data_IF_680551025614
#
_entry.id   IF_680551025614
#
_cell.length_a   1.000
_cell.length_b   1.000
_cell.length_c   1.000
_cell.angle_alpha   90.00
_cell.angle_beta   90.00
_cell.angle_gamma   90.00
#
_symmetry.space_group_name_H-M   'P 1'
#
loop_
_entity.id
_entity.type
_entity.pdbx_description
1 polymer ?
#
# COMPACT_ATOMS: atom_id res chain seq x y z
N UNK A 1 7.39 -47.95 21.11
CA UNK A 1 6.54 -47.40 21.84
C UNK A 1 6.96 -46.66 22.99
N UNK A 2 7.83 -47.28 23.54
CA UNK A 2 8.32 -46.72 25.31
C UNK A 2 9.53 -45.61 25.40
N UNK A 3 10.08 -45.04 24.35
CA UNK A 3 11.15 -43.88 24.11
C UNK A 3 10.49 -42.60 23.70
N UNK A 4 9.41 -42.57 23.29
CA UNK A 4 8.63 -41.22 23.12
C UNK A 4 8.12 -40.83 24.06
N UNK A 5 7.87 -41.35 25.15
CA UNK A 5 7.45 -40.91 26.45
C UNK A 5 8.54 -40.40 27.57
N UNK A 6 9.43 -41.13 27.11
CA UNK A 6 10.55 -40.88 28.43
C UNK A 6 10.99 -39.57 28.30
N UNK A 7 11.00 -38.91 26.74
CA UNK A 7 11.48 -37.53 26.27
C UNK A 7 10.77 -36.47 26.34
N UNK A 8 9.01 -37.20 26.52
CA UNK A 8 8.14 -35.76 26.91
C UNK A 8 7.89 -35.97 28.47
N UNK A 9 8.39 -36.09 29.30
CA UNK A 9 8.62 -36.54 30.41
C UNK A 9 9.88 -35.99 31.07
N UNK A 10 10.88 -35.75 30.54
CA UNK A 10 12.01 -35.51 30.94
C UNK A 10 11.69 -33.30 30.79
N UNK A 11 11.54 -32.84 29.46
CA UNK A 11 11.11 -31.78 29.18
C UNK A 11 10.30 -30.84 30.00
N UNK A 12 9.22 -31.41 30.73
CA UNK A 12 8.39 -31.15 32.02
C UNK A 12 8.40 -30.28 33.11
N UNK A 13 9.96 -31.20 33.28
CA UNK A 13 10.40 -31.42 34.83
C UNK A 13 11.74 -30.15 34.73
N UNK A 14 11.56 -30.06 33.99
CA UNK A 14 12.95 -28.72 33.99
C UNK A 14 12.29 -27.05 33.88
N UNK A 15 10.77 -27.37 34.16
CA UNK A 15 10.46 -25.67 34.25
C UNK A 15 10.14 -25.68 35.85
N UNK A 16 10.67 -25.71 36.76
CA UNK A 16 10.75 -25.08 37.62
C UNK A 16 12.55 -25.29 38.79
N UNK A 17 12.72 -23.72 39.01
CA UNK A 17 13.38 -23.06 40.02
C UNK A 17 14.22 -21.95 39.95
N UNK A 18 13.73 -20.74 39.30
CA UNK A 18 14.87 -19.55 39.47
C UNK A 18 14.14 -18.47 40.01
N UNK A 19 14.56 -18.81 41.82
CA UNK A 19 14.17 -17.91 42.68
C UNK A 19 14.49 -16.23 42.39
N UNK A 20 13.83 -15.42 42.31
CA UNK A 20 14.02 -14.54 42.84
C UNK A 20 15.57 -13.47 43.46
N UNK A 21 16.24 -12.97 42.54
CA UNK A 21 17.18 -11.85 43.08
C UNK A 21 17.38 -10.79 42.50
N UNK A 22 16.67 -9.58 43.03
CA UNK A 22 16.42 -7.89 42.78
C UNK A 22 17.85 -7.88 43.29
N UNK A 23 18.55 -7.37 42.72
CA UNK A 23 19.62 -6.63 42.63
C UNK A 23 19.39 -5.41 42.31
N UNK A 24 19.00 -4.42 42.86
CA UNK A 24 18.60 -3.03 43.01
C UNK A 24 20.19 -2.18 42.60
N UNK A 25 20.05 -2.24 41.26
CA UNK A 25 21.76 -1.88 41.05
C UNK A 25 21.33 -0.39 40.77
N UNK A 26 21.68 0.67 41.69
CA UNK A 26 21.68 2.36 41.22
C UNK A 26 22.89 2.88 40.35
N UNK A 27 22.54 2.74 39.14
CA UNK A 27 23.68 3.23 37.84
C UNK A 27 23.43 4.82 38.11
N UNK A 28 23.92 5.93 38.54
CA UNK A 28 24.48 7.26 38.38
C UNK A 28 24.67 7.19 37.17
N UNK A 29 23.73 6.98 36.05
CA UNK A 29 24.11 7.47 34.58
C UNK A 29 23.82 8.94 34.45
N UNK A 30 24.88 9.44 34.08
CA UNK A 30 25.60 10.15 33.99
C UNK A 30 25.00 11.27 32.57
N UNK A 31 23.99 12.08 32.57
CA UNK A 31 22.94 12.98 31.79
C UNK A 31 23.88 12.94 30.41
N UNK A 32 24.41 12.74 29.64
CA UNK A 32 25.15 12.60 28.40
C UNK A 32 23.59 12.83 27.47
N UNK A 33 23.56 14.45 27.48
CA UNK A 33 22.84 15.59 26.10
C UNK A 33 23.13 14.61 25.08
N UNK A 34 22.52 14.07 24.32
CA UNK A 34 23.02 13.52 22.73
C UNK A 34 22.46 14.64 22.06
N UNK A 35 23.17 15.54 21.63
CA UNK A 35 22.94 16.82 20.68
C UNK A 35 22.49 15.79 19.31
N UNK A 36 20.86 15.78 19.31
CA UNK A 36 20.14 15.19 17.71
C UNK A 36 20.83 16.29 17.23
N UNK A 37 21.04 16.00 15.99
CA UNK A 37 21.60 16.82 14.87
C UNK A 37 20.00 16.61 14.13
N UNK A 38 19.24 17.63 14.12
CA UNK A 38 17.98 17.82 13.33
C UNK A 38 18.22 17.54 11.70
N UNK A 39 18.24 16.90 11.33
CA UNK A 39 18.43 16.80 9.97
C UNK A 39 16.81 17.42 9.11
N UNK A 40 17.30 18.44 8.47
CA UNK A 40 16.35 19.03 7.97
C UNK A 40 15.67 18.36 6.38
N UNK A 41 14.58 18.22 6.93
CA UNK A 41 13.92 17.52 5.28
C UNK A 41 14.11 18.84 4.02
N UNK A 42 14.99 17.85 3.06
CA UNK A 42 14.98 18.36 2.10
C UNK A 42 13.86 18.36 1.25
N UNK A 43 13.42 19.44 0.90
CA UNK A 43 12.28 19.29 -0.44
C UNK A 43 12.45 18.71 -1.71
N UNK A 44 11.53 17.47 -1.87
CA UNK A 44 11.67 16.74 -2.94
C UNK A 44 11.18 18.10 -4.20
N UNK A 45 11.27 18.23 -5.26
CA UNK A 45 10.70 18.97 -6.03
C UNK A 45 9.71 17.94 -6.59
N UNK A 46 8.42 18.67 -6.60
CA UNK A 46 7.21 17.88 -7.10
C UNK A 46 7.54 17.77 -8.53
N UNK A 47 7.20 16.48 -9.08
CA UNK A 47 6.87 16.08 -9.80
C UNK A 47 5.78 17.42 -11.41
N UNK A 48 6.53 17.67 -12.41
CA UNK A 48 6.04 19.10 -12.89
C UNK A 48 4.15 18.46 -13.37
N UNK A 49 3.17 19.27 -13.23
CA UNK A 49 2.00 19.29 -13.77
C UNK A 49 1.98 19.17 -15.24
N UNK A 50 1.59 18.10 -16.00
CA UNK A 50 1.67 17.78 -17.33
C UNK A 50 0.29 18.53 -17.74
N UNK A 51 0.06 19.27 -18.44
CA UNK A 51 -1.53 19.65 -19.33
C UNK A 51 -1.37 19.30 -20.24
N UNK A 52 -2.72 18.27 -20.27
CA UNK A 52 -3.08 17.73 -21.63
C UNK A 52 -4.63 18.47 -22.14
N UNK A 53 -4.26 18.56 -23.66
CA UNK A 53 -5.60 19.53 -23.96
C UNK A 53 -6.54 18.15 -24.82
N UNK A 54 -7.82 18.58 -25.46
CA UNK A 54 -8.52 17.62 -25.60
C UNK A 54 -8.42 16.43 -26.81
N UNK A 55 -7.35 16.96 -27.81
CA UNK A 55 -6.98 15.94 -28.99
C UNK A 55 -5.79 15.16 -28.20
N UNK A 56 -6.40 14.04 -29.24
CA UNK A 56 -5.36 12.61 -29.49
C UNK A 56 -3.80 12.90 -29.50
N UNK A 57 -3.61 13.67 -30.01
CA UNK A 57 -2.42 14.46 -30.75
C UNK A 57 -1.30 15.04 -29.44
N UNK A 58 -1.86 15.05 -28.63
CA UNK A 58 -1.46 15.82 -26.82
C UNK A 58 -1.43 15.11 -25.88
N UNK A 59 -1.83 13.56 -26.35
CA UNK A 59 -1.35 12.82 -25.46
C UNK A 59 0.18 11.78 -26.06
N UNK A 60 0.84 11.05 -24.89
CA UNK A 60 2.05 10.08 -25.43
C UNK A 60 0.84 9.35 -26.31
N UNK A 61 2.01 8.65 -26.69
CA UNK A 61 1.77 7.46 -27.83
C UNK A 61 1.31 6.27 -26.57
N UNK A 62 -0.16 5.82 -26.98
CA UNK A 62 -0.41 4.62 -26.85
C UNK A 62 -1.36 4.84 -25.13
N UNK A 63 -1.28 6.17 -25.13
CA UNK A 63 -2.15 6.26 -23.70
C UNK A 63 -3.74 7.07 -24.27
N UNK A 64 -4.87 6.74 -23.77
CA UNK A 64 -5.74 7.04 -24.05
C UNK A 64 -6.74 8.35 -23.22
N UNK A 65 -6.84 9.28 -23.92
CA UNK A 65 -7.05 10.57 -23.94
C UNK A 65 -8.11 11.08 -22.96
N UNK A 66 -8.82 9.77 -22.56
CA UNK A 66 -10.79 9.62 -22.03
C UNK A 66 -9.86 9.06 -20.63
N UNK A 67 -9.05 8.35 -20.62
CA UNK A 67 -8.73 7.80 -19.20
C UNK A 67 -7.55 8.28 -18.09
N UNK A 68 -6.59 8.86 -19.54
CA UNK A 68 -5.00 9.24 -19.16
C UNK A 68 -4.30 7.61 -18.67
N UNK A 69 -4.79 6.43 -19.52
CA UNK A 69 -4.13 5.57 -19.01
C UNK A 69 -3.79 4.61 -20.12
N UNK A 70 -2.65 3.80 -20.41
CA UNK A 70 -2.43 3.08 -21.07
C UNK A 70 -3.30 2.33 -21.96
N UNK A 71 -3.52 1.80 -23.00
CA UNK A 71 -4.50 1.16 -23.66
C UNK A 71 -3.82 0.49 -24.10
N UNK A 72 -5.09 -1.33 -24.15
CA UNK A 72 -3.57 -2.83 -23.85
C UNK A 72 -3.55 -2.56 -25.79
N UNK A 73 -4.93 -2.14 -26.89
CA UNK A 73 -5.23 -2.51 -28.02
C UNK A 73 -5.07 -1.27 -28.66
N UNK A 74 -4.09 -0.66 -29.44
CA UNK A 74 -3.61 0.73 -30.23
C UNK A 74 -4.85 1.24 -30.90
N UNK A 75 -6.02 0.37 -31.74
CA UNK A 75 -6.77 0.66 -32.76
C UNK A 75 -7.97 0.97 -31.90
N UNK A 76 -8.01 1.14 -30.38
CA UNK A 76 -9.20 1.60 -29.98
C UNK A 76 -8.65 3.26 -29.87
N UNK A 77 -7.57 3.95 -30.16
CA UNK A 77 -7.45 5.18 -30.28
C UNK A 77 -7.81 5.70 -31.44
N UNK A 78 -8.38 4.97 -32.46
CA UNK A 78 -8.86 5.55 -33.95
C UNK A 78 -10.28 5.51 -34.12
N UNK A 79 -11.04 5.09 -32.46
CA UNK A 79 -12.11 5.09 -32.42
C UNK A 79 -12.67 6.58 -31.59
N UNK A 80 -13.86 7.38 -32.30
CA UNK A 80 -14.33 8.49 -32.03
C UNK A 80 -14.63 8.30 -30.46
N UNK A 81 -14.93 9.30 -29.84
CA UNK A 81 -15.24 9.51 -28.39
C UNK A 81 -16.75 9.19 -28.61
N UNK A 82 -17.74 8.79 -27.96
CA UNK A 82 -18.88 8.72 -27.95
C UNK A 82 -19.86 9.34 -26.60
N UNK A 83 -20.67 10.02 -26.68
CA UNK A 83 -21.88 10.11 -25.28
C UNK A 83 -22.80 9.77 -25.56
N UNK A 84 -23.35 8.91 -24.52
CA UNK A 84 -24.72 8.28 -24.86
C UNK A 84 -25.74 8.84 -23.32
N UNK A 85 -26.62 9.14 -23.44
CA UNK A 85 -27.72 9.25 -22.67
C UNK A 85 -28.65 8.17 -22.39
N UNK A 86 -28.57 7.98 -21.37
CA UNK A 86 -28.86 7.04 -20.17
C UNK A 86 -30.12 6.99 -19.38
N UNK A 87 -31.70 6.78 -19.21
CA UNK A 87 -32.08 6.75 -18.49
C UNK A 87 -32.07 5.53 -16.78
N UNK A 88 -31.86 6.52 -16.01
CA UNK A 88 -31.32 5.98 -14.59
C UNK A 88 -32.55 6.09 -13.67
N UNK A 89 -33.73 5.98 -14.02
CA UNK A 89 -35.09 5.85 -13.20
C UNK A 89 -36.28 5.04 -14.09
N UNK A 90 -37.09 3.56 -13.06
CA UNK A 90 -36.55 3.86 -11.66
C UNK A 90 -35.73 3.03 -10.81
N UNK A 91 -35.58 2.98 -9.64
CA UNK A 91 -34.42 2.12 -9.51
C UNK A 91 -34.50 0.53 -9.54
N UNK A 92 -35.70 0.76 -9.94
CA UNK A 92 -35.39 -1.45 -10.48
C UNK A 92 -35.27 -1.43 -11.76
N UNK A 93 -34.36 -0.34 -12.48
CA UNK A 93 -34.08 -0.26 -14.06
C UNK A 93 -32.34 -0.51 -14.00
N UNK A 94 -32.25 -0.31 -12.34
CA UNK A 94 -30.97 -0.85 -12.22
C UNK A 94 -30.23 -2.50 -12.26
N UNK A 95 -29.47 -2.67 -12.36
CA UNK A 95 -28.26 -2.26 -13.23
C UNK A 95 -28.36 -1.74 -14.83
N UNK A 96 -27.62 -0.77 -15.05
CA UNK A 96 -27.45 -0.47 -16.39
C UNK A 96 -26.72 -1.57 -16.69
N UNK A 97 -26.77 -2.29 -18.60
CA UNK A 97 -25.91 -3.00 -19.33
C UNK A 97 -25.01 -1.74 -19.98
N UNK A 98 -23.81 -2.65 -19.45
CA UNK A 98 -22.53 -2.40 -20.50
C UNK A 98 -22.08 -0.80 -20.43
N UNK A 99 -21.32 -0.51 -18.96
CA UNK A 99 -20.90 0.35 -18.28
C UNK A 99 -19.62 0.10 -18.27
N UNK A 100 -19.08 -0.88 -17.83
CA UNK A 100 -17.99 -1.85 -17.48
C UNK A 100 -17.16 -2.55 -18.28
N UNK A 101 -17.21 -2.20 -19.36
CA UNK A 101 -16.50 -3.09 -20.94
C UNK A 101 -15.10 -1.92 -21.09
#
# INVERSE_FOLDING_TARGET
MKFATILFSLVLALTLTAGMTATAQSDSRLLATRASTATVPTATPAPASQTFGPNLDQFPAGVSPLTGLPVTDPDNLKLPAVLVSLANFPPSARPLTGLSF
#
